data_IF_426403318833
#
_entry.id   IF_426403318833
#
_cell.length_a   1.000
_cell.length_b   1.000
_cell.length_c   1.000
_cell.angle_alpha   90.00
_cell.angle_beta   90.00
_cell.angle_gamma   90.00
#
_symmetry.space_group_name_H-M   'P 1'
#
loop_
_entity.id
_entity.type
_entity.pdbx_description
1 polymer ?
#
# COMPACT_ATOMS: atom_id res chain seq x y z
N UNK A 1 -5.42 -2.48 -2.88
CA UNK A 1 -4.23 -3.58 -3.06
C UNK A 1 -3.80 -3.99 -1.41
N UNK A 2 -3.47 -5.21 -0.95
CA UNK A 2 -2.66 -5.58 0.37
C UNK A 2 -1.05 -4.93 0.28
N UNK A 3 -0.59 -5.32 -0.80
CA UNK A 3 0.86 -4.76 -0.42
C UNK A 3 1.35 -4.66 -2.12
N UNK A 4 2.18 -3.17 -2.09
CA UNK A 4 2.80 -2.63 -2.75
C UNK A 4 4.08 -2.70 -3.02
N UNK A 5 5.10 -2.70 -3.84
CA UNK A 5 6.95 -2.55 -3.58
C UNK A 5 7.60 -2.66 -4.80
N UNK A 6 8.65 -1.63 -5.34
CA UNK A 6 9.41 -1.50 -6.25
C UNK A 6 10.95 -1.83 -5.60
N UNK A 7 11.70 -2.82 -6.57
CA UNK A 7 13.08 -3.09 -6.59
C UNK A 7 13.49 -3.10 -7.67
N UNK A 8 14.94 -3.72 -7.59
CA UNK A 8 16.04 -4.43 -8.82
C UNK A 8 14.96 -4.76 -9.64
N UNK A 9 14.78 -5.87 -9.10
CA UNK A 9 13.92 -7.35 -10.22
C UNK A 9 12.35 -7.51 -9.77
N UNK A 10 11.61 -8.54 -9.91
CA UNK A 10 10.38 -8.41 -9.63
C UNK A 10 10.25 -9.33 -8.70
N UNK A 11 11.24 -10.46 -8.35
CA UNK A 11 11.09 -11.59 -7.24
C UNK A 11 11.61 -10.94 -6.00
N UNK A 12 12.16 -9.98 -5.92
CA UNK A 12 12.65 -9.23 -4.92
C UNK A 12 11.17 -8.35 -4.38
N UNK A 13 10.86 -7.25 -5.27
CA UNK A 13 9.76 -6.60 -5.56
C UNK A 13 8.47 -7.68 -4.82
N UNK A 14 7.94 -8.71 -5.48
CA UNK A 14 7.31 -9.64 -4.80
C UNK A 14 7.45 -10.41 -3.61
N UNK A 15 8.59 -10.21 -3.06
CA UNK A 15 8.87 -10.47 -1.32
C UNK A 15 8.27 -9.13 -0.79
N UNK A 16 8.80 -8.39 -1.09
CA UNK A 16 8.63 -6.67 -0.01
C UNK A 16 6.83 -6.59 -0.21
N UNK A 17 6.23 -6.74 -1.41
CA UNK A 17 5.03 -6.64 -1.29
C UNK A 17 4.10 -7.52 -0.44
N UNK A 18 4.36 -8.50 -0.82
CA UNK A 18 3.82 -10.11 -0.16
C UNK A 18 4.39 -9.63 1.43
N UNK A 19 5.10 -9.10 1.96
CA UNK A 19 5.42 -9.05 3.49
C UNK A 19 4.72 -8.05 4.02
N UNK A 20 4.02 -7.21 3.07
CA UNK A 20 3.11 -6.14 3.94
C UNK A 20 1.70 -6.79 4.69
N UNK A 21 0.74 -7.54 3.89
CA UNK A 21 -0.01 -8.63 4.32
C UNK A 21 -0.06 -10.05 3.56
N UNK A 22 0.64 -10.58 4.37
CA UNK A 22 0.91 -12.12 3.60
C UNK A 22 -0.90 -13.08 3.83
N UNK A 23 -0.96 -12.39 5.20
CA UNK A 23 -2.81 -13.09 4.85
C UNK A 23 -3.57 -12.42 3.99
N UNK A 24 -3.46 -11.53 3.77
CA UNK A 24 -4.38 -11.25 2.30
C UNK A 24 -4.32 -11.40 1.20
N UNK A 25 -3.33 -11.50 1.21
CA UNK A 25 -2.35 -12.00 -0.08
C UNK A 25 -2.78 -13.18 -1.00
N UNK A 26 -3.57 -14.19 0.19
CA UNK A 26 -4.09 -15.78 -0.32
C UNK A 26 -5.31 -15.46 -0.96
N UNK A 27 -5.18 -16.54 -1.54
CA UNK A 27 -5.83 -16.44 -3.17
C UNK A 27 -6.16 -15.46 -3.51
N UNK A 28 -5.37 -15.07 -3.58
CA UNK A 28 -4.90 -13.63 -4.51
C UNK A 28 -4.27 -13.73 -5.20
N UNK A 29 -4.53 -11.44 -6.30
CA UNK A 29 -3.95 -11.65 -7.55
C UNK A 29 -2.60 -10.90 -7.67
N UNK A 30 -1.75 -11.47 -8.06
CA UNK A 30 -0.47 -10.43 -8.49
C UNK A 30 -0.38 -9.84 -9.83
N UNK A 31 0.08 -8.61 -9.58
CA UNK A 31 0.36 -8.41 -10.86
C UNK A 31 2.10 -7.49 -10.97
N UNK A 32 2.62 -7.54 -12.10
CA UNK A 32 3.90 -7.21 -12.44
C UNK A 32 4.11 -6.76 -13.51
N UNK A 33 4.94 -5.55 -13.87
CA UNK A 33 5.16 -4.80 -14.82
C UNK A 33 6.44 -4.94 -15.25
N UNK A 34 7.10 -6.39 -15.41
CA UNK A 34 8.01 -6.61 -15.78
C UNK A 34 7.88 -8.48 -16.17
N UNK A 35 8.75 -8.80 -17.32
CA UNK A 35 8.49 -10.41 -17.46
C UNK A 35 8.77 -11.30 -15.85
N UNK A 36 7.71 -11.93 -15.72
CA UNK A 36 7.57 -13.15 -14.63
C UNK A 36 9.00 -13.41 -14.87
N UNK A 37 10.23 -14.13 -13.69
CA UNK A 37 11.16 -14.82 -13.54
C UNK A 37 11.26 -15.86 -13.34
N UNK A 38 11.65 -17.22 -13.82
CA UNK A 38 11.77 -18.30 -12.90
C UNK A 38 11.96 -18.36 -11.22
N UNK A 39 12.54 -17.32 -10.99
CA UNK A 39 12.63 -17.12 -9.78
C UNK A 39 11.44 -16.53 -9.02
N UNK A 40 10.66 -15.51 -9.35
CA UNK A 40 9.66 -14.88 -8.87
C UNK A 40 8.22 -16.16 -8.89
N UNK A 41 8.44 -17.05 -10.31
CA UNK A 41 7.32 -18.04 -10.31
C UNK A 41 7.11 -19.04 -9.57
N UNK A 42 8.56 -19.24 -8.97
CA UNK A 42 9.05 -20.46 -8.11
C UNK A 42 8.59 -19.84 -6.39
N UNK A 43 8.73 -18.40 -6.37
CA UNK A 43 7.91 -17.92 -4.91
C UNK A 43 6.63 -17.96 -5.01
N UNK A 44 5.88 -17.91 -5.65
CA UNK A 44 4.30 -17.99 -6.17
C UNK A 44 3.94 -18.80 -5.85
N UNK A 45 4.60 -20.54 -6.48
CA UNK A 45 3.83 -21.71 -6.47
C UNK A 45 3.45 -22.28 -5.39
N UNK A 46 4.42 -21.51 -3.98
CA UNK A 46 3.74 -22.36 -2.43
C UNK A 46 2.69 -21.74 -2.08
N UNK A 47 2.63 -20.54 -2.51
CA UNK A 47 1.63 -19.26 -2.15
C UNK A 47 -0.02 -19.77 -3.18
N UNK A 48 -0.93 -20.22 -2.41
CA UNK A 48 -2.25 -20.12 -2.51
C UNK A 48 -2.74 -18.69 -4.10
N UNK A 49 -2.68 -18.26 -5.08
CA UNK A 49 -2.55 -17.53 -5.72
C UNK A 49 -3.85 -17.53 -7.08
N UNK A 50 -4.48 -17.25 -7.39
CA UNK A 50 -5.53 -17.08 -8.17
C UNK A 50 -5.10 -16.73 -9.47
N UNK A 51 -4.92 -15.75 -9.62
CA UNK A 51 -4.26 -15.46 -10.80
C UNK A 51 -2.92 -14.22 -10.83
N UNK A 52 -2.02 -14.43 -11.82
CA UNK A 52 -0.68 -13.54 -12.19
C UNK A 52 -0.87 -13.19 -13.76
N UNK A 53 -0.36 -11.37 -13.75
CA UNK A 53 -0.14 -10.80 -14.71
C UNK A 53 0.80 -10.65 -14.99
N UNK A 54 1.47 -10.18 -15.91
CA UNK A 54 2.65 -10.04 -16.42
C UNK A 54 2.35 -9.28 -17.89
N UNK A 55 3.37 -8.49 -18.53
CA UNK A 55 4.00 -8.14 -19.78
C UNK A 55 4.16 -9.37 -20.46
N UNK A 56 5.38 -10.41 -19.83
CA UNK A 56 5.79 -11.16 -20.34
C UNK A 56 6.40 -12.33 -19.43
N UNK A 57 6.98 -13.31 -19.87
CA UNK A 57 7.21 -14.24 -18.61
C UNK A 57 8.50 -15.00 -19.10
N UNK A 58 9.51 -15.30 -18.65
CA UNK A 58 11.07 -16.00 -19.04
C UNK A 58 10.66 -17.47 -19.45
N UNK A 59 11.45 -17.76 -20.20
CA UNK A 59 11.36 -19.34 -20.20
C UNK A 59 11.85 -20.07 -19.23
N UNK A 60 10.74 -21.40 -18.88
CA UNK A 60 10.60 -22.01 -17.88
C UNK A 60 10.11 -21.20 -16.50
N UNK A 61 9.44 -20.39 -16.52
CA UNK A 61 8.65 -19.45 -15.99
C UNK A 61 7.19 -20.01 -15.62
N UNK A 62 7.00 -19.94 -16.76
CA UNK A 62 5.19 -21.10 -17.16
C UNK A 62 4.79 -21.98 -17.20
N UNK A 63 6.22 -23.19 -16.89
CA UNK A 63 6.53 -24.66 -16.29
C UNK A 63 6.47 -24.20 -15.20
N UNK A 64 7.54 -23.71 -14.44
CA UNK A 64 7.37 -23.59 -13.22
C UNK A 64 5.66 -23.49 -12.44
N UNK A 65 4.94 -22.13 -12.74
CA UNK A 65 3.85 -21.90 -12.96
C UNK A 65 2.45 -22.89 -12.91
N UNK A 66 3.13 -23.82 -14.56
CA UNK A 66 2.13 -24.62 -15.10
C UNK A 66 1.55 -25.93 -13.88
N UNK A 67 2.54 -26.08 -12.73
CA UNK A 67 2.86 -27.14 -11.51
C UNK A 67 1.12 -26.48 -10.78
N UNK A 68 0.90 -25.54 -10.63
CA UNK A 68 -1.10 -25.30 -10.30
C UNK A 68 -1.74 -25.17 -11.19
N UNK A 69 -2.53 -26.20 -10.76
CA UNK A 69 -3.85 -26.52 -11.79
C UNK A 69 -4.58 -25.63 -11.85
N UNK A 70 -5.05 -24.99 -10.90
CA UNK A 70 -5.72 -23.63 -10.63
C UNK A 70 -5.60 -22.03 -10.98
N UNK A 71 -4.49 -22.36 -11.27
CA UNK A 71 -3.78 -20.56 -11.11
C UNK A 71 -3.73 -20.65 -12.54
N UNK A 72 -4.30 -18.90 -12.64
CA UNK A 72 -4.53 -18.85 -14.12
C UNK A 72 -3.56 -17.44 -13.95
N UNK A 73 -2.81 -18.07 -15.77
CA UNK A 73 -1.59 -16.96 -15.92
C UNK A 73 -2.24 -16.01 -17.44
N UNK A 74 -1.81 -14.71 -16.81
CA UNK A 74 -2.48 -13.87 -17.99
C UNK A 74 -1.22 -13.19 -18.49
N UNK A 75 -1.05 -13.27 -19.38
CA UNK A 75 -0.26 -12.19 -20.48
C UNK A 75 -1.18 -11.36 -20.67
N UNK A 76 -0.62 -9.56 -20.33
CA UNK A 76 -1.27 -8.21 -20.53
C UNK A 76 -0.27 -7.75 -20.68
N UNK A 77 -0.71 -6.86 -21.75
CA UNK A 77 0.22 -5.68 -22.08
C UNK A 77 -0.72 -4.24 -21.66
N UNK A 78 0.39 -3.33 -21.00
CA UNK A 78 -0.25 -2.00 -20.71
C UNK A 78 -0.96 -1.46 -21.11
N UNK A 79 -2.36 -1.72 -21.44
CA UNK A 79 -4.41 -1.24 -21.92
C UNK A 79 -3.56 0.21 -22.35
N UNK A 80 -3.86 0.85 -23.49
CA UNK A 80 -3.96 2.17 -23.20
C UNK A 80 -5.20 2.54 -22.55
N UNK A 81 -5.05 3.31 -21.47
CA UNK A 81 -6.44 3.67 -20.48
C UNK A 81 -7.57 5.20 -21.26
N UNK A 82 -8.50 4.71 -21.35
CA UNK A 82 -9.71 6.13 -21.81
C UNK A 82 -9.12 6.85 -20.89
N UNK A 83 -9.63 8.12 -21.21
CA UNK A 83 -9.84 9.53 -20.35
C UNK A 83 -10.63 9.32 -19.64
N UNK A 84 -11.55 8.41 -19.86
CA UNK A 84 -13.16 8.87 -18.68
C UNK A 84 -13.35 7.60 -17.92
N UNK A 85 -13.64 7.43 -17.02
CA UNK A 85 -14.33 6.38 -16.28
C UNK A 85 -15.82 6.50 -16.02
N UNK A 86 -16.19 5.33 -15.96
CA UNK A 86 -17.37 5.16 -15.99
C UNK A 86 -18.26 4.05 -14.33
N UNK A 87 -19.34 4.74 -13.85
CA UNK A 87 -20.07 3.96 -12.73
C UNK A 87 -21.42 3.92 -12.73
N UNK A 88 -22.19 3.28 -13.30
CA UNK A 88 -23.41 2.70 -13.34
C UNK A 88 -23.88 2.79 -11.73
N UNK A 89 -25.22 3.68 -11.61
CA UNK A 89 -25.64 3.94 -10.23
C UNK A 89 -27.20 3.43 -10.91
N UNK A 90 -28.16 3.74 -9.71
CA UNK A 90 -29.31 3.61 -10.28
C UNK A 90 -30.02 4.94 -10.80
N UNK A 91 -30.50 4.50 -11.84
CA UNK A 91 -31.36 5.65 -12.66
C UNK A 91 -29.94 6.34 -13.74
N UNK A 92 -29.08 6.03 -13.53
CA UNK A 92 -27.86 6.62 -14.56
C UNK A 92 -26.76 6.26 -14.82
N UNK A 93 -25.58 7.15 -14.97
CA UNK A 93 -24.10 6.62 -15.38
C UNK A 93 -23.58 7.91 -14.66
N UNK A 94 -22.76 7.82 -13.66
CA UNK A 94 -21.04 8.88 -13.66
C UNK A 94 -20.32 8.69 -14.45
N UNK A 95 -20.11 10.00 -14.79
CA UNK A 95 -18.68 9.74 -15.55
C UNK A 95 -17.47 11.31 -15.21
N UNK A 96 -16.44 10.35 -15.11
CA UNK A 96 -15.47 11.30 -14.71
C UNK A 96 -13.98 11.07 -15.51
N UNK A 97 -13.45 12.31 -15.61
CA UNK A 97 -11.86 11.83 -15.79
C UNK A 97 -11.49 11.46 -15.43
N UNK A 98 -10.61 10.52 -15.87
CA UNK A 98 -9.67 9.42 -15.17
C UNK A 98 -8.68 10.62 -14.27
N UNK A 99 -8.78 9.55 -12.67
CA UNK A 99 -7.85 10.11 -11.79
C UNK A 99 -6.33 9.23 -12.51
N UNK A 100 -5.73 9.83 -13.20
CA UNK A 100 -4.11 9.73 -13.62
C UNK A 100 -2.91 10.48 -12.59
N UNK A 101 -1.54 10.09 -12.59
CA UNK A 101 -1.19 10.77 -11.92
C UNK A 101 -0.01 11.88 -13.16
N UNK A 102 -0.83 12.65 -13.34
CA UNK A 102 -0.11 13.84 -13.79
C UNK A 102 -0.85 14.93 -13.40
N UNK A 103 -1.10 15.36 -12.52
CA UNK A 103 -1.14 16.86 -11.84
C UNK A 103 0.42 17.33 -11.52
N UNK A 104 0.28 18.57 -11.25
CA UNK A 104 1.65 19.24 -10.87
C UNK A 104 2.34 18.29 -9.57
N UNK A 105 1.21 18.12 -8.13
CA UNK A 105 1.35 17.92 -7.15
C UNK A 105 1.77 16.62 -7.17
N UNK A 106 1.70 15.39 -8.33
CA UNK A 106 2.46 14.34 -8.24
C UNK A 106 3.73 13.96 -8.33
N UNK A 107 4.49 15.38 -8.56
CA UNK A 107 5.86 15.59 -8.69
C UNK A 107 6.27 16.30 -7.30
N UNK A 108 7.59 15.54 -6.50
CA UNK A 108 7.86 16.10 -5.06
C UNK A 108 8.37 17.24 -5.26
N UNK A 109 8.82 17.68 -6.75
CA UNK A 109 9.21 19.31 -7.32
C UNK A 109 8.40 20.49 -6.92
N UNK A 110 7.00 20.27 -6.98
CA UNK A 110 6.26 21.18 -6.21
C UNK A 110 5.64 20.90 -5.22
N UNK A 111 5.80 19.77 -4.67
CA UNK A 111 5.65 19.49 -3.17
C UNK A 111 5.73 20.97 -1.77
N UNK A 112 5.05 21.66 -1.36
CA UNK A 112 5.46 22.54 -0.36
C UNK A 112 5.61 21.76 1.21
N UNK A 113 6.83 22.09 1.34
CA UNK A 113 7.40 21.87 3.07
C UNK A 113 6.78 22.40 3.30
N UNK A 114 5.53 21.98 4.47
CA UNK A 114 5.32 22.60 5.28
C UNK A 114 5.44 22.34 6.96
N UNK A 115 6.14 21.45 7.37
CA UNK A 115 6.46 21.17 8.64
C UNK A 115 8.22 20.59 8.80
N UNK A 116 8.77 20.10 9.43
CA UNK A 116 10.21 20.05 9.59
C UNK A 116 10.74 20.29 8.96
N UNK A 117 11.94 19.63 8.79
CA UNK A 117 13.50 19.76 7.85
C UNK A 117 12.83 18.89 6.49
N UNK A 118 13.43 19.40 5.19
CA UNK A 118 13.79 18.49 4.11
C UNK A 118 13.76 17.51 4.29
N UNK A 119 13.26 16.54 3.64
CA UNK A 119 13.63 14.94 3.60
C UNK A 119 14.52 14.71 2.93
N UNK A 120 15.63 13.66 2.86
CA UNK A 120 16.75 13.13 2.41
C UNK A 120 16.36 12.48 1.18
N UNK A 121 17.40 12.41 0.13
CA UNK A 121 16.55 11.60 -0.53
C UNK A 121 15.93 10.28 -0.73
N UNK A 122 16.44 9.40 0.31
CA UNK A 122 15.78 8.18 0.41
C UNK A 122 14.44 8.35 0.73
N UNK A 123 14.53 9.40 1.60
CA UNK A 123 12.94 9.22 2.70
C UNK A 123 11.89 10.19 1.07
N UNK A 124 12.43 11.11 0.78
CA UNK A 124 11.55 11.61 -0.42
C UNK A 124 11.22 10.62 -1.33
N UNK A 125 12.19 9.86 -1.73
CA UNK A 125 11.63 8.47 -2.84
C UNK A 125 10.60 7.25 -2.07
N UNK A 126 10.67 7.09 -0.98
CA UNK A 126 9.75 6.66 0.05
C UNK A 126 8.29 7.51 -0.32
N UNK A 127 8.58 8.91 -0.01
CA UNK A 127 7.41 9.81 0.01
C UNK A 127 6.72 9.47 -1.36
N UNK A 128 7.29 9.79 -2.44
CA UNK A 128 7.14 9.82 -4.16
C UNK A 128 5.97 8.27 -4.34
N UNK A 129 6.72 7.06 -3.80
CA UNK A 129 6.03 5.89 -3.64
C UNK A 129 4.37 5.64 -3.27
N UNK A 130 4.97 6.44 -1.76
CA UNK A 130 3.78 6.66 -1.00
C UNK A 130 2.39 7.04 -1.36
N UNK A 131 3.08 8.49 -2.12
CA UNK A 131 2.28 9.00 -2.98
C UNK A 131 0.83 8.59 -3.95
N UNK A 132 2.21 8.20 -4.88
CA UNK A 132 1.89 7.51 -6.09
C UNK A 132 0.78 6.46 -5.90
N UNK A 133 1.27 5.66 -4.84
CA UNK A 133 0.48 4.17 -4.74
C UNK A 133 -0.52 4.63 -3.87
N UNK A 134 -0.75 5.47 -2.73
CA UNK A 134 -1.82 5.76 -2.25
C UNK A 134 -3.23 5.84 -2.59
N UNK A 135 -3.05 6.17 -3.77
CA UNK A 135 -4.44 6.77 -4.88
C UNK A 135 -5.01 5.66 -5.34
N UNK A 136 -4.61 4.18 -5.53
CA UNK A 136 -5.10 2.88 -5.70
C UNK A 136 -5.82 2.15 -4.11
N UNK A 137 -5.80 2.72 -3.03
CA UNK A 137 -6.02 2.29 -1.80
C UNK A 137 -7.54 2.80 -1.61
N UNK A 138 -8.38 2.44 -1.66
CA UNK A 138 -9.52 3.18 -0.80
C UNK A 138 -10.08 3.53 -0.13
N UNK A 139 -10.54 5.13 -0.03
CA UNK A 139 -10.77 6.16 0.78
C UNK A 139 -11.51 5.89 2.24
N UNK A 140 -11.07 5.97 3.22
CA UNK A 140 -10.45 7.15 3.50
C UNK A 140 -8.84 5.82 3.63
N UNK A 141 -7.46 6.47 2.69
CA UNK A 141 -6.71 5.49 3.05
C UNK A 141 -5.63 6.48 3.88
N UNK A 142 -4.68 5.38 4.40
CA UNK A 142 -3.21 5.72 4.97
C UNK A 142 -2.18 4.51 4.16
N UNK A 143 -1.37 4.75 3.59
CA UNK A 143 -0.51 4.03 3.26
C UNK A 143 1.06 4.34 3.93
N UNK A 144 1.68 3.10 4.77
CA UNK A 144 2.68 3.40 5.30
C UNK A 144 4.09 2.77 4.33
N UNK A 145 4.99 2.87 3.91
CA UNK A 145 6.26 3.06 2.83
C UNK A 145 6.90 3.12 3.83
N UNK A 146 8.12 1.97 4.00
CA UNK A 146 9.46 1.76 4.17
C UNK A 146 10.11 1.31 3.06
N UNK A 147 11.40 2.04 2.82
CA UNK A 147 12.20 0.83 1.92
C UNK A 147 11.95 0.34 0.48
N UNK A 148 11.34 1.60 -0.56
CA UNK A 148 10.45 1.38 -1.60
C UNK A 148 9.25 0.32 -1.60
N UNK A 149 8.92 -0.06 -0.46
CA UNK A 149 7.47 -0.86 -0.26
C UNK A 149 6.85 -0.69 1.12
N UNK A 150 5.41 -1.04 0.62
CA UNK A 150 4.32 -0.48 1.30
C UNK A 150 4.78 -2.12 3.00
N UNK A 151 4.29 -1.15 3.70
CA UNK A 151 4.66 -2.11 5.23
C UNK A 151 2.84 -1.88 6.17
N UNK A 152 2.03 -1.13 5.67
CA UNK A 152 0.88 -0.86 6.50
C UNK A 152 -0.04 0.07 5.61
N UNK A 153 -1.57 -0.78 5.27
CA UNK A 153 -2.48 -0.12 4.44
C UNK A 153 -3.54 -0.12 4.92
N UNK A 154 -4.28 1.40 5.36
CA UNK A 154 -5.59 1.62 6.09
C UNK A 154 -6.46 1.98 5.00
N UNK A 155 -7.39 1.10 4.72
CA UNK A 155 -8.44 1.47 3.86
C UNK A 155 -9.94 1.27 4.34
N UNK A 156 -10.49 2.18 3.17
CA UNK A 156 -11.96 1.92 3.41
C UNK A 156 -12.60 2.06 4.20
N UNK A 157 -12.21 3.45 5.40
CA UNK A 157 -12.49 3.32 6.47
C UNK A 157 -13.65 4.71 6.35
N UNK A 158 -14.64 4.76 7.33
CA UNK A 158 -15.35 5.93 7.54
C UNK A 158 -14.79 7.21 7.82
N UNK A 159 -13.41 7.01 8.75
CA UNK A 159 -13.09 8.23 8.93
C UNK A 159 -11.12 8.12 9.01
N UNK A 160 -10.64 9.53 9.08
CA UNK A 160 -9.03 9.73 8.93
C UNK A 160 -8.14 8.79 10.22
N UNK A 161 -8.70 8.55 11.15
CA UNK A 161 -8.13 8.39 12.54
C UNK A 161 -8.33 6.43 12.46
N UNK A 162 -9.09 5.99 11.60
CA UNK A 162 -9.61 4.77 12.06
C UNK A 162 -8.38 4.03 10.55
N UNK A 163 -7.84 4.91 9.92
CA UNK A 163 -7.64 4.83 8.49
C UNK A 163 -5.79 4.27 9.08
N UNK A 164 -5.90 5.69 9.94
CA UNK A 164 -4.11 5.78 10.47
C UNK A 164 -3.77 4.44 11.30
N UNK A 165 -4.85 4.29 12.23
CA UNK A 165 -4.91 2.72 13.42
C UNK A 165 -4.46 1.98 12.85
N UNK A 166 -5.27 1.25 11.92
CA UNK A 166 -5.41 0.26 10.82
C UNK A 166 -4.22 0.13 10.10
N UNK A 167 -3.84 1.13 9.37
CA UNK A 167 -2.25 1.18 8.76
C UNK A 167 -1.31 0.48 9.95
N UNK A 168 -1.28 2.01 10.73
CA UNK A 168 -0.24 1.12 12.02
C UNK A 168 -0.26 -0.42 12.82
N UNK A 169 -1.22 -0.88 12.90
CA UNK A 169 -1.32 -2.02 13.44
C UNK A 169 -1.45 -3.22 12.50
N UNK A 170 -2.02 -2.96 11.06
CA UNK A 170 -1.20 -4.04 9.70
C UNK A 170 0.27 -3.78 9.86
N UNK A 171 0.50 -2.89 9.90
CA UNK A 171 2.56 -2.34 9.57
C UNK A 171 3.38 -3.55 10.60
N UNK A 172 2.58 -3.11 12.10
CA UNK A 172 3.15 -3.87 13.76
C UNK A 172 2.91 -5.28 13.75
N UNK A 173 1.78 -6.15 12.85
CA UNK A 173 1.20 -7.10 12.96
C UNK A 173 1.15 -8.11 12.34
N UNK A 174 1.39 -7.97 10.94
CA UNK A 174 1.06 -8.38 9.74
C UNK A 174 2.22 -9.37 9.11
N UNK A 175 3.41 -8.44 9.01
CA UNK A 175 4.63 -9.00 8.68
C UNK A 175 5.47 -10.00 9.12
N UNK A 176 5.13 -10.35 10.18
CA UNK A 176 5.74 -11.28 10.98
C UNK A 176 5.21 -12.58 10.17
N UNK A 177 3.54 -12.03 10.23
CA UNK A 177 2.99 -13.89 9.45
C UNK A 177 3.23 -14.68 8.45
N UNK A 178 3.13 -15.85 8.61
CA UNK A 178 3.41 -16.83 6.81
C UNK A 178 2.55 -17.09 6.52
N UNK A 179 2.02 -17.02 5.06
CA UNK A 179 1.08 -17.59 4.18
C UNK A 179 0.41 -18.69 4.64
N UNK A 180 1.10 -19.80 5.73
CA UNK A 180 0.71 -21.15 6.57
C UNK A 180 -0.03 -20.32 7.95
N UNK A 181 -0.02 -19.22 8.42
CA UNK A 181 -0.85 -18.67 9.25
C UNK A 181 -2.27 -18.60 8.73
N UNK A 182 -2.29 -17.94 7.55
CA UNK A 182 -3.57 -17.45 6.87
C UNK A 182 -4.64 -18.51 6.75
N UNK A 183 -3.91 -19.92 6.49
CA UNK A 183 -4.77 -21.28 6.26
C UNK A 183 -5.35 -21.70 7.36
N UNK A 184 -4.51 -22.04 8.45
CA UNK A 184 -4.88 -21.94 10.17
C UNK A 184 -5.75 -21.10 10.45
N UNK A 185 -6.08 -19.90 9.90
CA UNK A 185 -6.90 -18.61 10.88
C UNK A 185 -8.16 -18.87 9.92
N UNK A 186 -8.25 -19.57 8.58
CA UNK A 186 -9.66 -20.19 8.01
C UNK A 186 -10.25 -20.83 8.71
N UNK A 187 -9.22 -22.36 9.11
CA UNK A 187 -9.55 -23.72 9.39
C UNK A 187 -10.24 -23.42 10.91
N UNK A 188 -9.70 -22.36 11.48
CA UNK A 188 -10.24 -22.17 13.08
C UNK A 188 -11.74 -21.60 12.97
N UNK A 189 -12.22 -20.62 11.93
CA UNK A 189 -13.27 -20.16 11.71
C UNK A 189 -14.28 -20.80 11.14
N UNK A 190 -13.90 -22.18 11.05
CA UNK A 190 -15.01 -23.40 10.67
C UNK A 190 -15.01 -24.10 11.93
N UNK A 191 -13.72 -24.21 12.91
CA UNK A 191 -13.51 -25.65 13.93
C UNK A 191 -13.67 -24.75 15.15
N UNK A 192 -13.20 -23.77 15.45
CA UNK A 192 -13.42 -23.54 17.24
C UNK A 192 -12.24 -23.78 17.85
N UNK A 193 -11.53 -23.90 17.16
CA UNK A 193 -9.59 -24.10 18.08
C UNK A 193 -9.25 -22.60 18.21
N UNK A 194 -8.47 -22.67 19.40
CA UNK A 194 -8.10 -21.57 19.96
C UNK A 194 -6.31 -21.27 19.21
N UNK A 195 -6.44 -19.95 18.46
CA UNK A 195 -4.89 -19.89 18.13
C UNK A 195 -3.77 -20.51 18.87
N UNK A 196 -2.76 -20.96 18.59
CA UNK A 196 -1.64 -21.36 19.63
C UNK A 196 -0.57 -20.16 19.56
N UNK A 197 -0.75 -19.28 20.75
CA UNK A 197 0.32 -18.52 20.79
C UNK A 197 1.81 -18.91 20.30
N UNK A 198 2.01 -18.36 19.27
CA UNK A 198 3.76 -18.43 18.64
C UNK A 198 4.03 -17.62 18.98
N UNK A 199 5.14 -18.51 19.90
CA UNK A 199 6.21 -17.57 20.97
C UNK A 199 7.43 -17.41 20.06
N UNK A 200 7.16 -16.53 19.42
CA UNK A 200 8.43 -15.69 18.07
C UNK A 200 8.69 -14.30 18.84
N UNK A 201 9.75 -13.64 18.66
CA UNK A 201 10.14 -12.30 19.15
C UNK A 201 9.11 -11.39 18.57
N UNK A 202 9.27 -10.36 19.76
CA UNK A 202 8.12 -9.31 19.38
C UNK A 202 7.83 -8.82 17.97
N UNK A 203 7.24 -8.72 17.38
CA UNK A 203 6.45 -8.73 15.95
C UNK A 203 7.42 -7.51 15.62
N UNK A 204 8.20 -7.09 14.84
CA UNK A 204 8.95 -6.04 14.23
C UNK A 204 7.80 -4.77 13.99
N UNK A 205 7.85 -3.88 14.80
CA UNK A 205 7.65 -1.99 14.48
C UNK A 205 7.66 -1.75 13.57
N UNK A 206 7.03 -1.75 12.36
CA UNK A 206 7.70 -1.49 11.05
C UNK A 206 7.10 -0.30 10.51
N UNK A 207 6.19 0.30 11.41
CA UNK A 207 6.07 1.53 11.05
C UNK A 207 6.70 2.67 11.52
N UNK A 208 7.91 2.23 12.50
CA UNK A 208 8.94 3.32 12.93
C UNK A 208 9.93 3.31 11.89
N UNK A 209 9.93 4.72 11.41
CA UNK A 209 10.41 5.31 10.79
C UNK A 209 10.51 5.15 9.25
N UNK A 210 8.98 4.54 9.02
CA UNK A 210 8.15 4.44 7.70
C UNK A 210 8.20 5.78 7.73
N UNK A 211 7.60 6.09 6.32
CA UNK A 211 6.56 7.16 5.75
C UNK A 211 5.40 6.78 5.54
N UNK A 212 4.47 7.90 5.71
CA UNK A 212 2.64 7.95 5.25
C UNK A 212 2.84 8.92 4.43
N UNK A 213 1.37 8.44 3.20
CA UNK A 213 1.18 9.10 2.71
C UNK A 213 -0.71 8.93 2.69
N UNK A 214 -1.59 10.13 2.56
CA UNK A 214 -2.31 10.20 2.89
C UNK A 214 -3.39 10.47 1.70
N UNK A 215 -4.60 9.85 1.15
CA UNK A 215 -5.31 10.29 -0.35
C UNK A 215 -5.90 11.74 0.17
N UNK A 216 -6.50 12.28 1.30
CA UNK A 216 -6.94 13.83 1.46
C UNK A 216 -6.09 14.08 2.57
N UNK A 217 -6.65 15.50 2.94
CA UNK A 217 -6.11 15.95 3.89
C UNK A 217 -6.52 15.69 5.03
N UNK A 218 -6.03 16.06 6.61
CA UNK A 218 -6.32 15.23 7.75
C UNK A 218 -7.29 16.89 8.24
N UNK A 219 -8.65 16.26 8.44
CA UNK A 219 -9.57 17.60 8.86
C UNK A 219 -9.38 17.81 10.47
N UNK A 220 -8.55 16.79 10.88
CA UNK A 220 -8.02 17.31 13.08
C UNK A 220 -6.72 16.70 12.81
N UNK A 221 -6.14 17.01 14.03
CA UNK A 221 -4.55 16.78 14.07
C UNK A 221 -4.42 15.13 14.41
N UNK A 222 -5.89 14.37 15.42
CA UNK A 222 -5.49 13.74 15.85
C UNK A 222 -5.43 12.06 15.07
N UNK A 223 -5.22 12.22 13.81
CA UNK A 223 -4.82 10.84 13.00
C UNK A 223 -3.60 10.95 12.46
N UNK A 224 -3.10 12.30 12.48
CA UNK A 224 -1.34 12.24 12.57
C UNK A 224 -0.69 12.22 13.71
N UNK A 225 -1.45 12.37 14.88
CA UNK A 225 -1.19 11.91 15.69
C UNK A 225 -0.75 10.55 16.30
N UNK A 226 -1.79 9.85 15.60
CA UNK A 226 -1.69 8.01 15.70
C UNK A 226 -0.06 7.92 14.98
N UNK A 227 0.01 8.58 13.53
CA UNK A 227 1.05 8.11 13.32
C UNK A 227 2.42 8.47 13.84
N UNK A 228 2.46 10.01 14.17
CA UNK A 228 3.56 10.21 15.26
C UNK A 228 3.97 9.45 16.11
N UNK A 229 2.89 9.07 16.80
CA UNK A 229 2.86 8.03 18.13
C UNK A 229 3.48 6.63 17.23
N UNK A 230 3.25 6.65 16.31
CA UNK A 230 4.10 4.89 15.89
C UNK A 230 5.30 4.81 15.80
N UNK A 231 5.43 6.67 15.64
CA UNK A 231 6.69 6.70 14.90
C UNK A 231 7.11 6.63 13.58
N UNK A 232 6.37 7.09 12.65
CA UNK A 232 6.11 7.70 11.73
C UNK A 232 7.32 8.74 11.21
N UNK A 233 8.33 8.72 10.14
CA UNK A 233 9.23 9.87 10.18
C UNK A 233 9.00 11.05 9.26
N UNK A 234 8.19 10.79 8.35
CA UNK A 234 7.81 12.28 7.49
C UNK A 234 5.72 11.39 7.04
N UNK A 235 5.65 12.57 6.50
CA UNK A 235 3.73 12.54 5.95
C UNK A 235 3.87 13.17 4.72
N UNK A 236 3.18 12.96 3.84
CA UNK A 236 2.71 13.78 2.27
C UNK A 236 1.32 13.98 2.21
N UNK A 237 0.84 14.80 2.01
CA UNK A 237 -0.96 15.41 1.89
C UNK A 237 -1.11 16.26 1.28
N UNK A 238 -2.02 16.23 0.79
CA UNK A 238 -3.23 17.09 0.05
C UNK A 238 -2.91 18.40 0.32
N UNK A 239 -3.46 18.53 1.62
CA UNK A 239 -3.52 19.78 2.16
C UNK A 239 -4.65 20.22 2.19
N UNK A 240 -5.25 21.39 2.04
CA UNK A 240 -6.49 22.16 1.84
C UNK A 240 -7.51 21.90 3.13
N UNK A 241 -7.51 21.87 3.89
CA UNK A 241 -8.36 21.91 5.41
C UNK A 241 -7.94 23.40 5.78
N UNK A 242 -9.54 23.60 6.32
CA UNK A 242 -9.14 25.00 7.25
C UNK A 242 -8.51 24.79 8.39
N UNK A 243 -8.72 23.60 8.73
CA UNK A 243 -7.48 23.25 10.16
C UNK A 243 -6.33 22.91 9.55
N UNK A 244 -5.70 22.57 8.88
CA UNK A 244 -4.33 22.01 8.66
C UNK A 244 -3.33 22.80 9.60
N UNK A 245 -2.96 24.04 10.17
CA UNK A 245 -2.68 24.67 10.67
C UNK A 245 -1.94 23.93 12.24
N UNK A 246 -3.18 22.92 12.50
CA UNK A 246 -2.95 22.24 13.63
C UNK A 246 -2.40 20.84 13.05
N UNK A 247 -2.59 20.18 12.24
CA UNK A 247 -1.89 19.29 11.26
C UNK A 247 -0.42 19.51 11.30
N UNK A 248 -0.12 20.80 10.78
CA UNK A 248 1.15 21.42 10.98
C UNK A 248 2.35 21.39 12.54
N UNK A 249 1.82 22.23 12.99
CA UNK A 249 1.95 22.55 14.05
C UNK A 249 2.25 21.52 15.26
N UNK A 250 1.72 20.22 14.68
CA UNK A 250 1.60 19.02 15.45
C UNK A 250 2.88 18.36 15.01
N UNK A 251 2.74 18.18 13.59
CA UNK A 251 4.10 17.70 13.02
C UNK A 251 6.11 18.55 13.45
N UNK A 252 5.25 19.42 13.34
CA UNK A 252 6.46 20.53 13.62
C UNK A 252 7.00 20.44 15.60
N UNK A 253 6.15 20.04 16.14
CA UNK A 253 6.32 19.82 17.70
C UNK A 253 6.96 18.06 18.31
N UNK A 254 6.44 17.42 17.03
CA UNK A 254 6.86 16.18 16.77
C UNK A 254 8.34 15.82 16.05
N UNK A 255 8.48 17.31 15.59
CA UNK A 255 10.18 16.94 14.74
C UNK A 255 9.88 16.74 13.26
N UNK A 256 8.83 15.88 12.93
CA UNK A 256 8.72 14.77 11.58
C UNK A 256 8.75 15.93 10.41
N UNK A 257 9.10 15.61 9.09
CA UNK A 257 8.69 16.29 8.25
C UNK A 257 7.14 15.97 7.52
N UNK A 258 6.58 17.26 6.92
CA UNK A 258 5.37 16.83 6.55
C UNK A 258 5.38 18.42 5.20
N UNK A 259 4.65 17.38 4.38
CA UNK A 259 5.22 18.08 2.57
C UNK A 259 3.59 18.06 2.43
N UNK A 260 2.82 19.16 2.13
CA UNK A 260 1.22 19.38 1.13
C UNK A 260 1.78 19.24 -0.24
N UNK A 261 0.92 18.61 -1.51
CA UNK A 261 0.92 18.21 -3.07
C UNK A 261 0.27 19.32 -3.43
N UNK A 262 -1.09 19.68 -2.65
CA UNK A 262 -1.94 20.53 -3.30
C UNK A 262 -3.07 19.77 -4.78
N UNK A 263 -2.75 18.23 -4.61
CA UNK A 263 -3.45 18.04 -5.34
C UNK A 263 -4.26 16.78 -4.65
N UNK A 264 -4.77 16.23 -5.21
CA UNK A 264 -6.37 15.02 -4.60
C UNK A 264 -6.47 13.82 -5.28
N UNK A 265 -6.11 12.70 -4.66
CA UNK A 265 -6.29 11.23 -5.37
C UNK A 265 -7.45 10.28 -4.75
N UNK A 266 -8.56 10.38 -4.85
CA UNK A 266 -9.66 9.60 -4.07
C UNK A 266 -10.18 8.11 -4.82
N UNK A 267 -10.26 7.24 -4.07
CA UNK A 267 -10.65 5.93 -4.83
C UNK A 267 -11.85 5.55 -3.98
N UNK A 268 -13.05 5.66 -4.58
CA UNK A 268 -14.24 5.36 -4.08
C UNK A 268 -14.79 4.19 -4.31
#
# INVERSE_FOLDING_TARGET
PCGIAVADDVAQAHRLAHACDPVSAFGGVIAVNRPVSVELARQIVPIFTEVVLAPDYEEGALEVLSAKKNLRVLQVEPAARGSYEFKQISGGLLVQERDDIDAPGDSPENWTLAAGAPADEATLADLEFAWRTVRAVRSNAILLVKDGASVGVGMGQVNRVDSCKLAVERANTLGSRSTGDAAASNVDRAGGARASEVVGDAPEQRSIGAVAASDAFFPFADGLQVLIDAGVKAVVQPGGSVRDQESIDAANAAGITMYLTGTRHFAH
#
